data_IF_183776708716
#
_entry.id   IF_183776708716
#
_cell.length_a   1.000
_cell.length_b   1.000
_cell.length_c   1.000
_cell.angle_alpha   90.00
_cell.angle_beta   90.00
_cell.angle_gamma   90.00
#
_symmetry.space_group_name_H-M   'P 1'
#
loop_
_entity.id
_entity.type
_entity.pdbx_description
1 polymer ?
#
# COMPACT_ATOMS: atom_id res chain seq x y z
N UNK A 1 -18.94 -17.47 86.49
CA UNK A 1 -17.84 -17.44 85.72
C UNK A 1 -17.84 -16.05 84.33
N UNK A 2 -16.78 -15.32 84.22
CA UNK A 2 -16.41 -13.71 84.36
C UNK A 2 -16.73 -13.04 83.35
N UNK A 3 -17.02 -11.77 83.17
CA UNK A 3 -15.95 -10.85 82.51
C UNK A 3 -15.84 -10.17 80.53
N UNK A 4 -16.53 -9.52 80.32
CA UNK A 4 -15.76 -8.30 79.86
C UNK A 4 -16.57 -7.41 78.52
N UNK A 5 -16.89 -6.53 79.59
CA UNK A 5 -16.28 -5.38 79.32
C UNK A 5 -16.18 -4.77 78.25
N UNK A 6 -16.68 -3.85 77.83
CA UNK A 6 -16.35 -2.11 77.05
C UNK A 6 -15.23 -2.36 75.99
N UNK A 7 -15.62 -2.15 74.71
CA UNK A 7 -14.36 -1.65 74.02
C UNK A 7 -15.30 -1.55 72.32
N UNK A 8 -15.73 0.13 71.75
CA UNK A 8 -15.82 0.64 71.32
C UNK A 8 -15.27 -0.29 69.76
N UNK A 9 -16.45 0.06 68.61
CA UNK A 9 -16.99 1.08 68.20
C UNK A 9 -17.83 0.90 67.18
N UNK A 10 -18.69 1.77 67.14
CA UNK A 10 -19.25 2.46 65.83
C UNK A 10 -17.76 2.62 64.78
N UNK A 11 -18.16 1.79 64.13
CA UNK A 11 -16.96 1.85 62.57
C UNK A 11 -18.03 2.57 62.08
N UNK A 12 -18.12 3.84 61.66
CA UNK A 12 -18.37 4.62 60.95
C UNK A 12 -18.16 4.18 59.60
N UNK A 13 -18.95 3.79 58.50
CA UNK A 13 -18.60 3.77 57.17
C UNK A 13 -17.45 4.97 56.95
N UNK A 14 -16.51 4.97 56.71
CA UNK A 14 -15.26 5.65 56.58
C UNK A 14 -15.82 6.56 54.85
N UNK A 15 -16.59 7.59 55.35
CA UNK A 15 -16.64 8.90 54.29
C UNK A 15 -15.15 8.85 54.14
N UNK A 16 -14.69 9.38 52.51
CA UNK A 16 -13.04 9.32 52.51
C UNK A 16 -12.74 10.20 53.08
N UNK A 17 -11.83 10.44 54.11
CA UNK A 17 -11.62 11.12 55.18
C UNK A 17 -10.35 11.68 54.80
N UNK A 18 -9.95 12.20 53.60
CA UNK A 18 -9.27 13.10 53.19
C UNK A 18 -9.14 13.85 51.97
N UNK A 19 -9.83 15.03 52.08
CA UNK A 19 -9.46 15.89 51.14
C UNK A 19 -8.29 16.61 51.26
N UNK A 20 -7.73 16.22 50.32
CA UNK A 20 -5.91 16.63 49.73
C UNK A 20 -6.49 17.73 49.13
N UNK A 21 -6.15 18.90 48.84
CA UNK A 21 -6.14 20.16 47.77
C UNK A 21 -5.74 19.14 46.41
N UNK A 22 -4.97 18.66 46.03
CA UNK A 22 -4.37 17.97 44.74
C UNK A 22 -5.30 16.80 44.31
N UNK A 23 -6.43 16.35 45.06
CA UNK A 23 -7.29 15.34 44.75
C UNK A 23 -8.38 16.19 43.85
N UNK A 24 -8.57 17.55 44.05
CA UNK A 24 -10.02 18.31 43.58
C UNK A 24 -9.52 18.93 42.00
N UNK A 25 -8.18 19.23 42.33
CA UNK A 25 -7.16 19.49 41.33
C UNK A 25 -6.94 18.43 39.93
N UNK A 26 -6.87 17.20 40.21
CA UNK A 26 -6.54 16.06 39.69
C UNK A 26 -7.94 15.96 39.26
N UNK A 27 -8.72 16.48 38.85
CA UNK A 27 -10.22 16.32 38.32
C UNK A 27 -9.73 17.08 36.96
N UNK A 28 -9.32 18.15 37.35
CA UNK A 28 -9.07 19.48 36.30
C UNK A 28 -7.96 18.67 35.64
N UNK A 29 -6.91 18.81 36.39
CA UNK A 29 -5.21 18.65 35.84
C UNK A 29 -4.83 17.79 36.07
N UNK A 30 -4.66 16.59 35.88
CA UNK A 30 -4.08 15.18 35.40
C UNK A 30 -3.53 14.39 34.63
N UNK A 31 -2.40 13.51 34.50
CA UNK A 31 -2.09 12.41 33.54
C UNK A 31 -3.24 11.10 34.32
N UNK A 32 -3.61 10.61 32.99
CA UNK A 32 -4.44 8.98 33.33
C UNK A 32 -3.18 8.24 33.84
N UNK A 33 -3.74 7.43 34.52
CA UNK A 33 -3.19 6.01 35.01
C UNK A 33 -3.64 4.62 34.58
N UNK A 34 -3.06 3.43 34.80
CA UNK A 34 -3.75 2.12 34.39
C UNK A 34 -5.46 2.00 35.06
N UNK A 35 -5.55 2.46 36.34
CA UNK A 35 -6.88 2.54 37.37
C UNK A 35 -7.77 3.32 36.41
N UNK A 36 -7.55 5.04 35.80
CA UNK A 36 -7.93 5.88 35.40
C UNK A 36 -7.53 6.19 34.44
N UNK A 37 -8.08 5.83 33.54
CA UNK A 37 -7.02 5.58 32.28
C UNK A 37 -6.87 6.91 31.31
N UNK A 38 -7.88 7.90 31.87
CA UNK A 38 -8.62 9.39 30.84
C UNK A 38 -8.00 10.62 31.72
N UNK A 39 -7.35 11.61 31.27
CA UNK A 39 -6.45 12.33 31.73
C UNK A 39 -7.74 13.39 32.62
N UNK A 40 -6.77 14.28 33.47
CA UNK A 40 -8.27 15.34 33.77
C UNK A 40 -8.31 16.40 33.08
N UNK A 41 -9.92 16.80 33.09
CA UNK A 41 -10.96 17.47 32.07
C UNK A 41 -9.93 18.39 31.74
N UNK A 42 -9.36 19.22 32.22
CA UNK A 42 -8.27 20.61 30.79
C UNK A 42 -7.08 20.11 30.86
N UNK A 43 -6.35 19.44 31.67
CA UNK A 43 -5.10 19.14 31.52
C UNK A 43 -4.53 17.93 31.90
N UNK A 44 -3.77 17.20 30.60
CA UNK A 44 -2.89 15.60 31.15
C UNK A 44 -3.44 14.84 29.88
N UNK A 45 -2.47 14.18 29.60
CA UNK A 45 -2.01 12.53 28.78
C UNK A 45 -2.57 11.58 29.62
N UNK A 46 -3.60 10.93 28.20
CA UNK A 46 -3.93 9.61 28.55
C UNK A 46 -2.67 8.96 28.94
N UNK A 47 -3.42 7.53 29.58
CA UNK A 47 -2.83 6.62 30.11
C UNK A 47 -2.26 5.77 29.02
N UNK A 48 -0.64 5.31 28.69
CA UNK A 48 -0.70 4.86 27.46
C UNK A 48 -0.51 3.24 28.38
N UNK A 49 -1.02 2.17 27.51
CA UNK A 49 -0.85 1.14 28.35
C UNK A 49 0.28 0.31 27.98
N UNK A 50 1.00 -0.87 28.91
CA UNK A 50 2.19 -1.43 28.33
C UNK A 50 1.74 -3.21 28.70
N UNK A 51 2.98 -3.73 28.48
CA UNK A 51 2.39 -5.85 28.76
C UNK A 51 2.22 -5.82 30.63
N UNK A 52 3.19 -4.59 30.80
CA UNK A 52 2.82 -4.95 32.73
C UNK A 52 1.55 -4.33 32.91
N UNK A 53 0.78 -3.39 32.27
CA UNK A 53 -0.21 -2.73 32.86
C UNK A 53 -1.26 -3.14 32.13
N UNK A 54 -1.29 -4.25 31.78
CA UNK A 54 -2.48 -4.58 30.74
C UNK A 54 -2.35 -6.14 30.73
N UNK A 55 -2.64 -6.62 32.06
CA UNK A 55 -2.44 -8.26 32.73
C UNK A 55 -3.44 -8.75 32.08
N UNK A 56 -3.26 -10.48 31.80
CA UNK A 56 -4.12 -11.18 31.34
C UNK A 56 -4.66 -11.31 29.83
N UNK A 57 -3.62 -10.61 29.60
CA UNK A 57 -4.30 -10.93 27.73
C UNK A 57 -5.44 -9.87 28.06
N UNK A 58 -5.98 -9.05 28.46
CA UNK A 58 -7.24 -7.91 28.24
C UNK A 58 -6.91 -6.93 27.15
N UNK A 59 -8.19 -6.97 26.12
CA UNK A 59 -7.54 -5.68 25.69
C UNK A 59 -8.07 -4.19 26.50
N UNK A 60 -7.10 -3.60 26.42
CA UNK A 60 -6.89 -2.14 26.61
C UNK A 60 -6.94 -0.86 26.15
N UNK A 61 -8.08 -0.05 26.26
CA UNK A 61 -7.71 1.02 25.17
C UNK A 61 -7.07 2.12 26.05
N UNK A 62 -6.16 2.61 25.27
CA UNK A 62 -5.29 4.05 25.18
C UNK A 62 -6.32 5.09 26.20
N UNK A 63 -6.15 5.87 27.19
CA UNK A 63 -6.57 6.80 28.01
C UNK A 63 -6.86 7.77 27.05
N UNK A 64 -7.64 8.90 26.76
CA UNK A 64 -7.99 10.57 26.55
C UNK A 64 -7.48 10.95 27.18
N UNK A 65 -6.83 11.84 26.18
CA UNK A 65 -6.34 13.14 27.17
C UNK A 65 -7.09 14.63 27.38
N UNK A 66 -6.46 15.40 28.15
CA UNK A 66 -7.47 16.31 29.19
C UNK A 66 -7.94 17.27 27.61
N UNK A 67 -8.96 17.74 28.10
CA UNK A 67 -9.91 18.55 26.91
C UNK A 67 -9.48 19.72 26.40
N UNK A 68 -8.60 20.56 27.06
CA UNK A 68 -7.68 21.54 26.21
C UNK A 68 -6.72 21.17 26.37
N UNK A 69 -5.68 20.52 26.71
CA UNK A 69 -4.26 20.24 26.51
C UNK A 69 -4.30 18.88 26.87
N UNK A 70 -3.88 18.05 26.03
CA UNK A 70 -3.58 16.56 26.52
C UNK A 70 -3.24 15.50 24.94
N UNK A 71 -2.19 14.60 24.95
CA UNK A 71 -2.62 13.32 24.01
C UNK A 71 -3.26 12.65 24.63
N UNK A 72 -3.48 11.32 23.79
CA UNK A 72 -4.25 10.11 24.11
C UNK A 72 -3.38 9.56 23.99
N UNK A 73 -3.48 8.42 25.11
CA UNK A 73 -2.45 7.37 25.37
C UNK A 73 -2.49 5.98 24.58
N UNK A 74 -1.40 5.08 24.28
CA UNK A 74 -1.46 4.13 23.60
C UNK A 74 -2.54 2.97 23.94
N UNK A 75 -2.56 2.17 22.74
CA UNK A 75 -3.78 1.02 23.24
C UNK A 75 -2.45 -0.32 23.47
N UNK A 76 -3.15 -1.51 23.76
CA UNK A 76 -2.58 -2.50 24.02
C UNK A 76 -3.35 -3.39 23.67
N UNK A 77 -2.68 -5.07 23.31
CA UNK A 77 -3.49 -6.10 22.80
C UNK A 77 -4.90 -5.78 22.00
N UNK A 78 -5.01 -4.94 20.78
CA UNK A 78 -5.47 -4.99 20.10
C UNK A 78 -6.75 -3.37 20.48
N UNK A 79 -6.31 -3.13 21.86
CA UNK A 79 -7.27 -1.98 22.36
C UNK A 79 -6.59 -0.60 21.35
N UNK A 80 -7.86 0.32 21.30
CA UNK A 80 -7.51 1.46 20.50
C UNK A 80 -6.98 2.92 21.10
N UNK A 81 -6.26 3.52 20.26
CA UNK A 81 -5.72 4.84 20.59
C UNK A 81 -6.36 5.58 21.42
N UNK A 82 -6.27 6.30 22.20
CA UNK A 82 -7.06 7.93 22.89
C UNK A 82 -7.17 8.43 22.42
N UNK A 83 -8.20 9.73 22.19
CA UNK A 83 -8.56 10.59 21.20
C UNK A 83 -8.02 11.79 22.04
N UNK A 84 -6.97 12.78 21.34
CA UNK A 84 -7.02 14.27 22.10
C UNK A 84 -8.09 14.65 22.44
N UNK A 85 -7.65 16.00 22.95
CA UNK A 85 -9.03 17.04 23.61
C UNK A 85 -8.84 18.17 22.51
N UNK A 86 -8.73 19.34 22.42
CA UNK A 86 -9.05 20.37 21.69
C UNK A 86 -7.47 20.40 20.87
N UNK A 87 -6.17 20.37 21.81
CA UNK A 87 -4.87 20.22 21.45
C UNK A 87 -4.24 19.05 21.84
N UNK A 88 -3.50 18.26 21.44
CA UNK A 88 -2.55 16.82 21.13
C UNK A 88 -3.09 16.12 20.28
N UNK A 89 -2.15 15.07 19.83
CA UNK A 89 -1.84 13.52 19.28
C UNK A 89 -2.56 13.02 20.14
N UNK A 90 -3.55 12.37 18.83
CA UNK A 90 -4.51 10.54 19.23
C UNK A 90 -3.12 10.03 19.54
N UNK A 91 -3.53 8.73 20.41
CA UNK A 91 -2.93 7.77 20.63
C UNK A 91 -2.58 6.77 19.79
N UNK A 92 -1.57 5.65 19.99
CA UNK A 92 -1.50 4.98 18.74
C UNK A 92 -2.20 3.67 19.75
N UNK A 93 -2.90 3.24 18.22
CA UNK A 93 -3.92 1.60 18.55
C UNK A 93 -2.55 0.31 18.63
N UNK A 94 -2.90 -0.23 19.91
CA UNK A 94 -2.60 -1.17 19.78
C UNK A 94 -2.76 -2.59 19.32
N UNK A 95 -1.55 -3.32 18.74
CA UNK A 95 -1.35 -4.30 18.05
C UNK A 95 -2.59 -5.77 18.42
N UNK A 96 -2.93 -6.26 18.04
CA UNK A 96 -3.58 -7.48 18.01
C UNK A 96 -3.26 -8.71 18.70
N UNK A 97 -3.52 -9.33 19.42
CA UNK A 97 -3.40 -10.66 19.53
C UNK A 97 -4.01 -11.80 18.40
N UNK A 98 -3.25 -12.88 18.60
CA UNK A 98 -3.81 -14.04 17.15
C UNK A 98 -5.16 -14.53 17.33
N UNK A 99 -6.15 -14.06 16.38
CA UNK A 99 -7.51 -14.10 15.89
C UNK A 99 -7.89 -12.33 15.96
N UNK A 100 -7.38 -11.62 16.67
CA UNK A 100 -7.75 -10.33 16.98
C UNK A 100 -7.13 -9.29 16.05
N UNK A 101 -8.28 -8.66 15.80
CA UNK A 101 -7.61 -7.24 15.01
C UNK A 101 -6.96 -6.05 15.56
N UNK A 102 -5.78 -5.45 15.43
CA UNK A 102 -5.16 -4.37 15.89
C UNK A 102 -6.19 -3.03 15.89
N UNK A 103 -6.13 -2.43 17.20
CA UNK A 103 -6.30 -1.34 17.51
C UNK A 103 -6.78 0.01 16.43
N UNK A 104 -7.91 0.39 16.38
CA UNK A 104 -7.80 1.62 15.72
C UNK A 104 -6.48 3.20 16.55
N UNK A 105 -5.85 4.27 16.03
CA UNK A 105 -5.23 4.50 16.22
C UNK A 105 -6.30 6.18 16.40
N UNK A 106 -6.31 7.11 17.68
CA UNK A 106 -6.71 7.60 18.57
C UNK A 106 -6.59 9.00 17.72
N UNK A 107 -7.65 9.81 17.07
CA UNK A 107 -8.14 10.95 16.93
C UNK A 107 -7.00 12.23 17.54
N UNK A 108 -6.60 13.44 16.64
CA UNK A 108 -5.66 14.24 17.02
C UNK A 108 -6.83 15.23 17.70
N UNK A 109 -5.86 16.67 18.15
CA UNK A 109 -6.76 17.56 19.04
C UNK A 109 -7.67 18.34 18.03
N UNK A 110 -8.59 18.82 18.53
CA UNK A 110 -10.02 19.66 17.53
C UNK A 110 -9.44 20.60 16.78
N UNK A 111 -8.25 21.56 17.24
CA UNK A 111 -7.49 22.42 17.08
C UNK A 111 -6.04 22.20 16.35
N UNK A 112 -5.50 20.76 17.20
CA UNK A 112 -3.89 21.08 16.73
C UNK A 112 -3.70 19.47 16.84
N UNK A 113 -2.87 18.94 16.18
CA UNK A 113 -2.51 17.69 16.50
C UNK A 113 -2.60 16.58 15.00
N UNK A 114 -1.99 15.34 15.78
CA UNK A 114 -2.02 14.69 14.15
C UNK A 114 -3.00 13.64 14.94
N UNK A 115 -3.60 12.73 14.18
CA UNK A 115 -3.90 11.69 14.83
C UNK A 115 -2.94 10.34 14.91
N UNK A 116 -3.40 9.10 15.43
CA UNK A 116 -2.46 8.36 16.09
C UNK A 116 -2.67 6.91 14.67
N UNK A 117 -1.63 6.14 14.82
CA UNK A 117 -0.96 5.40 14.04
C UNK A 117 -2.45 3.90 14.50
N UNK A 118 -2.40 3.11 13.66
CA UNK A 118 -3.27 2.17 13.83
C UNK A 118 -2.38 0.81 14.40
N UNK A 119 -2.85 -0.13 15.06
CA UNK A 119 -2.09 -0.71 15.70
C UNK A 119 -2.32 -2.33 14.54
N UNK A 120 -1.07 -3.19 14.79
CA UNK A 120 -0.67 -4.11 13.84
C UNK A 120 -1.83 -5.30 14.42
N UNK A 121 -2.78 -5.96 13.08
CA UNK A 121 -3.37 -6.75 13.33
C UNK A 121 -2.82 -8.48 13.74
N UNK A 122 -3.37 -9.38 14.95
CA UNK A 122 -2.58 -10.20 15.02
C UNK A 122 -2.78 -11.13 14.00
N UNK A 123 -2.32 -12.63 14.13
CA UNK A 123 -2.11 -13.91 13.07
C UNK A 123 -4.17 -14.03 12.08
N UNK A 124 -4.74 -13.75 11.51
CA UNK A 124 -5.97 -13.36 10.95
C UNK A 124 -6.91 -12.59 11.31
N UNK A 125 -6.01 -11.59 11.82
CA UNK A 125 -6.84 -10.60 12.27
C UNK A 125 -6.31 -9.20 11.29
N UNK A 126 -7.22 -8.23 11.38
CA UNK A 126 -7.07 -7.03 10.22
C UNK A 126 -6.36 -5.78 10.94
N UNK A 127 -5.43 -5.24 10.12
CA UNK A 127 -4.50 -3.89 11.15
C UNK A 127 -5.41 -3.05 11.20
N UNK A 128 -5.56 -2.26 12.74
CA UNK A 128 -6.43 -1.50 13.05
C UNK A 128 -6.20 -0.35 11.98
N UNK A 129 -7.40 0.79 11.70
CA UNK A 129 -7.49 2.15 11.40
C UNK A 129 -6.46 3.35 11.97
N UNK A 130 -6.11 3.75 11.05
CA UNK A 130 -5.37 5.03 11.05
C UNK A 130 -5.99 6.22 12.30
N UNK A 131 -6.43 6.79 13.15
CA UNK A 131 -6.39 8.28 13.57
C UNK A 131 -6.68 8.98 13.20
N UNK A 132 -7.97 10.08 12.60
CA UNK A 132 -8.10 11.19 12.00
C UNK A 132 -7.32 12.06 12.97
N UNK A 133 -6.70 13.54 12.78
CA UNK A 133 -6.41 14.59 12.36
C UNK A 133 -7.51 15.20 12.85
N UNK A 134 -7.50 16.14 14.08
CA UNK A 134 -8.68 16.46 14.81
C UNK A 134 -9.60 17.46 13.12
N UNK A 135 -11.12 17.42 13.82
CA UNK A 135 -12.05 17.43 12.50
C UNK A 135 -12.01 19.35 12.67
N UNK A 136 -11.39 20.57 12.97
CA UNK A 136 -11.32 21.74 12.87
C UNK A 136 -9.18 22.35 12.64
N UNK A 137 -8.63 20.99 12.58
CA UNK A 137 -7.19 21.23 13.12
C UNK A 137 -6.94 22.20 12.04
N UNK A 138 -5.84 23.15 12.65
CA UNK A 138 -4.93 24.42 11.44
C UNK A 138 -3.75 23.42 11.02
N UNK A 139 -3.74 22.50 11.85
CA UNK A 139 -2.48 21.36 11.44
C UNK A 139 -2.79 20.16 11.81
N UNK A 140 -2.00 19.23 11.04
CA UNK A 140 -2.64 18.10 11.59
C UNK A 140 -2.58 16.95 10.45
N UNK A 141 -1.99 15.79 10.53
CA UNK A 141 -1.79 14.79 9.90
C UNK A 141 -2.69 13.30 10.30
N UNK A 142 -3.03 12.76 9.42
CA UNK A 142 -3.98 11.35 9.58
C UNK A 142 -2.88 10.38 10.06
N UNK A 143 -3.34 9.74 10.96
CA UNK A 143 -2.65 8.45 11.29
C UNK A 143 -2.13 7.54 10.38
N UNK A 144 -1.19 6.98 10.11
CA UNK A 144 -1.16 5.78 9.41
C UNK A 144 -1.78 4.20 9.40
N UNK A 145 -2.58 3.49 8.79
CA UNK A 145 -3.37 2.62 8.75
C UNK A 145 -2.46 1.17 9.50
N UNK A 146 -2.80 0.47 9.98
CA UNK A 146 -1.64 -0.77 10.72
C UNK A 146 -2.05 -1.54 10.24
N UNK A 147 -0.61 -2.48 9.86
CA UNK A 147 -0.52 -3.75 9.32
C UNK A 147 -1.55 -5.18 9.24
N UNK A 148 -2.26 -5.43 8.52
CA UNK A 148 -3.30 -6.90 8.90
C UNK A 148 -2.28 -7.63 9.24
N UNK A 149 -2.57 -9.13 10.34
CA UNK A 149 -1.77 -10.08 10.75
C UNK A 149 -2.10 -11.33 9.12
N UNK A 150 -1.22 -12.50 9.24
CA UNK A 150 -1.27 -13.63 8.27
C UNK A 150 -3.28 -14.19 7.74
N UNK A 151 -3.31 -13.25 6.84
CA UNK A 151 -5.16 -13.55 6.23
C UNK A 151 -5.62 -12.51 6.63
N UNK A 152 -5.40 -11.44 7.37
CA UNK A 152 -5.72 -9.98 7.49
C UNK A 152 -6.10 -8.66 6.59
N UNK A 153 -6.63 -8.21 6.08
CA UNK A 153 -6.36 -7.14 5.99
C UNK A 153 -5.52 -5.51 6.51
N UNK A 154 -4.73 -5.11 5.49
CA UNK A 154 -4.19 -3.77 5.92
C UNK A 154 -5.21 -2.85 7.01
N UNK A 155 -5.04 -2.24 7.53
CA UNK A 155 -6.26 -1.07 8.31
C UNK A 155 -6.28 0.24 6.95
N UNK A 156 -7.20 1.34 6.78
CA UNK A 156 -7.16 2.10 6.24
C UNK A 156 -5.69 3.17 7.04
N UNK A 157 -6.10 4.12 6.28
CA UNK A 157 -5.18 5.72 7.24
C UNK A 157 -5.77 6.41 7.72
N UNK A 158 -5.81 7.46 8.33
CA UNK A 158 -7.08 8.51 8.94
C UNK A 158 -6.72 9.84 7.84
N UNK A 159 -7.64 10.59 8.19
CA UNK A 159 -8.28 11.77 7.23
C UNK A 159 -7.17 12.98 8.03
N UNK A 160 -6.38 13.86 7.51
CA UNK A 160 -6.08 15.31 7.55
C UNK A 160 -6.93 15.94 8.36
N UNK A 161 -6.28 17.25 9.15
CA UNK A 161 -6.50 18.34 9.43
C UNK A 161 -7.31 18.96 8.21
N UNK A 162 -7.84 20.24 8.79
CA UNK A 162 -9.16 20.58 7.93
C UNK A 162 -8.40 21.85 7.32
N UNK A 163 -7.24 22.30 7.79
CA UNK A 163 -6.37 23.64 6.71
C UNK A 163 -5.11 23.18 6.10
N UNK A 164 -4.28 22.55 7.34
CA UNK A 164 -2.85 22.14 6.59
C UNK A 164 -2.93 20.56 7.05
N UNK A 165 -2.42 20.05 6.50
CA UNK A 165 -1.94 18.38 6.66
C UNK A 165 -2.11 17.35 5.73
N UNK A 166 -1.65 16.34 5.78
CA UNK A 166 -1.09 15.37 4.97
C UNK A 166 -2.22 14.18 5.53
N UNK A 167 -2.97 13.47 5.11
CA UNK A 167 -3.60 12.31 5.29
C UNK A 167 -2.72 10.79 5.71
N UNK A 168 -3.34 10.24 6.44
CA UNK A 168 -2.21 8.90 6.60
C UNK A 168 -2.27 8.06 5.46
N UNK A 169 -1.22 7.09 5.10
CA UNK A 169 -1.50 5.91 4.51
C UNK A 169 -2.07 4.93 4.88
N UNK A 170 -2.33 3.92 4.19
CA UNK A 170 -2.72 2.44 4.71
C UNK A 170 -1.92 1.40 5.28
N UNK A 171 -2.37 0.98 6.01
CA UNK A 171 -1.18 -0.54 6.16
C UNK A 171 -1.39 -1.75 5.09
N UNK A 172 -0.05 -2.51 5.06
CA UNK A 172 0.32 -3.12 4.46
C UNK A 172 -0.47 -4.80 4.79
N UNK A 173 -1.50 -5.51 3.75
CA UNK A 173 -1.87 -6.74 3.97
C UNK A 173 -0.99 -7.49 4.92
N UNK A 174 -1.85 -8.54 5.78
CA UNK A 174 -0.98 -10.01 5.38
C UNK A 174 -0.99 -10.78 4.28
N UNK A 175 -0.74 -12.03 4.24
CA UNK A 175 -0.70 -12.97 3.40
C UNK A 175 -2.13 -13.18 3.10
N UNK A 176 -2.25 -13.33 1.85
CA UNK A 176 -3.61 -13.40 1.51
C UNK A 176 -4.47 -12.38 1.74
N UNK A 177 -4.36 -11.30 2.93
CA UNK A 177 -5.44 -9.65 3.04
C UNK A 177 -4.72 -8.77 1.64
N UNK A 178 -5.72 -8.34 1.71
CA UNK A 178 -5.87 -6.90 1.07
C UNK A 178 -4.77 -5.93 2.01
N UNK A 179 -4.35 -4.94 1.06
CA UNK A 179 -3.81 -4.12 1.95
C UNK A 179 -4.86 -2.57 1.86
N UNK A 180 -4.72 -1.76 2.95
CA UNK A 180 -6.00 -0.99 3.55
C UNK A 180 -5.66 0.56 2.85
N UNK A 181 -6.79 1.26 2.95
CA UNK A 181 -6.76 2.14 1.77
C UNK A 181 -5.91 3.65 2.13
N UNK A 182 -5.35 4.65 1.48
CA UNK A 182 -5.00 5.52 2.01
C UNK A 182 -6.07 6.68 2.41
N UNK A 183 -5.83 7.46 3.30
CA UNK A 183 -6.39 8.50 4.28
C UNK A 183 -6.92 9.58 3.16
N UNK A 184 -7.98 10.24 3.10
CA UNK A 184 -8.67 11.51 2.82
C UNK A 184 -8.08 12.46 3.49
N UNK A 185 -7.40 13.52 2.21
CA UNK A 185 -7.28 14.71 2.82
C UNK A 185 -9.16 15.50 3.11
N UNK A 186 -9.54 16.38 4.00
CA UNK A 186 -10.71 17.04 3.94
C UNK A 186 -10.90 17.89 2.61
N UNK A 187 -12.14 17.73 3.13
CA UNK A 187 -12.77 18.84 1.82
C UNK A 187 -12.40 20.58 1.94
N UNK A 188 -12.11 21.05 3.01
CA UNK A 188 -11.42 22.40 2.88
C UNK A 188 -10.14 22.41 3.56
N UNK A 189 -9.13 21.17 2.63
CA UNK A 189 -7.59 21.10 3.70
C UNK A 189 -7.08 22.22 1.91
N UNK A 190 -6.55 23.47 2.50
CA UNK A 190 -5.59 24.10 1.32
C UNK A 190 -4.31 23.41 1.05
N UNK A 191 -4.09 22.98 1.67
CA UNK A 191 -2.47 22.45 1.48
C UNK A 191 -2.36 20.65 2.17
N UNK A 192 -2.53 19.81 0.92
CA UNK A 192 -2.68 18.36 1.51
C UNK A 192 -2.66 17.34 0.66
N UNK A 193 -1.68 16.17 1.14
CA UNK A 193 -1.41 15.08 0.03
C UNK A 193 -1.95 13.66 0.44
N UNK A 194 -3.33 13.16 -0.26
CA UNK A 194 -4.07 11.78 0.20
C UNK A 194 -3.02 10.70 0.96
N UNK A 195 -3.35 10.23 1.37
CA UNK A 195 -2.80 8.76 2.21
C UNK A 195 -2.49 8.10 1.01
N UNK A 196 -1.00 7.48 0.83
CA UNK A 196 -0.92 5.96 -0.17
C UNK A 196 -1.62 5.26 0.35
N UNK A 197 -2.08 4.22 -0.60
CA UNK A 197 -2.67 2.75 -0.63
C UNK A 197 -1.58 1.85 0.18
N UNK A 198 -1.66 0.95 1.25
CA UNK A 198 -1.17 -0.54 1.34
C UNK A 198 -0.70 -1.32 0.32
N UNK A 199 0.30 -2.02 0.40
CA UNK A 199 0.57 -3.12 -0.24
C UNK A 199 -0.32 -4.24 0.09
N UNK A 200 -0.96 -4.96 -0.61
CA UNK A 200 -1.13 -6.52 -0.33
C UNK A 200 -0.14 -7.27 -0.11
N UNK A 201 -1.07 -8.14 1.04
CA UNK A 201 -0.08 -9.67 1.11
C UNK A 201 -0.35 -10.18 -0.20
N UNK A 202 0.47 -12.03 0.32
CA UNK A 202 0.66 -12.76 -1.18
C UNK A 202 -1.29 -12.77 -1.38
N UNK A 203 -1.25 -12.79 -3.10
CA UNK A 203 -2.35 -12.91 -3.81
C UNK A 203 -3.64 -11.55 -3.43
N UNK A 204 -2.87 -11.08 -2.18
CA UNK A 204 -4.11 -9.50 -2.29
C UNK A 204 -4.04 -8.46 -2.93
N UNK A 205 -4.98 -8.28 -2.81
CA UNK A 205 -5.05 -6.38 -3.85
C UNK A 205 -4.49 -5.27 -2.61
N UNK A 206 -3.85 -4.06 -3.60
CA UNK A 206 -3.18 -3.48 -2.73
C UNK A 206 -4.33 -2.64 -2.51
N UNK A 207 -3.81 -1.65 -1.74
CA UNK A 207 -5.44 -0.34 -1.00
C UNK A 207 -5.20 0.70 -1.83
N UNK A 208 -6.38 1.85 -2.27
CA UNK A 208 -6.25 2.86 -3.07
C UNK A 208 -5.65 3.72 -2.47
N UNK A 209 -4.92 4.32 -2.78
CA UNK A 209 -4.70 6.40 -2.72
C UNK A 209 -5.70 6.93 -2.39
N UNK A 210 -5.57 7.84 -1.05
CA UNK A 210 -6.61 8.48 -0.71
C UNK A 210 -6.88 10.07 -1.79
N UNK A 211 -7.80 10.75 -1.24
CA UNK A 211 -7.63 12.29 -2.13
C UNK A 211 -7.00 13.66 -1.55
N UNK A 212 -6.32 13.98 -2.59
CA UNK A 212 -5.89 14.99 -2.23
C UNK A 212 -6.66 16.62 -1.83
N UNK A 213 -5.75 17.65 -1.32
CA UNK A 213 -6.14 18.84 -0.72
C UNK A 213 -7.47 19.48 -2.28
N UNK A 214 -8.33 20.50 -1.52
CA UNK A 214 -9.29 20.72 -2.14
C UNK A 214 -8.55 21.83 -3.41
N UNK A 215 -7.44 22.81 -2.77
CA UNK A 215 -7.26 23.70 -3.72
C UNK A 215 -5.80 23.70 -4.00
N UNK A 216 -4.67 23.01 -3.16
CA UNK A 216 -3.28 22.64 -3.72
C UNK A 216 -3.10 21.39 -2.66
N UNK A 217 -3.44 20.43 -3.41
CA UNK A 217 -2.71 18.92 -2.78
C UNK A 217 -2.83 17.78 -4.12
N UNK A 218 -1.80 16.83 -3.61
CA UNK A 218 -1.62 15.58 -4.53
C UNK A 218 -2.80 14.69 -4.36
N UNK A 219 -3.38 13.25 -5.16
CA UNK A 219 -3.46 12.18 -4.67
C UNK A 219 -2.66 11.60 -3.86
N UNK A 220 -2.69 10.22 -3.56
CA UNK A 220 -2.36 9.30 -2.83
C UNK A 220 -1.77 8.32 -4.09
N UNK A 221 -0.43 7.66 -3.57
CA UNK A 221 -0.47 6.52 -4.77
C UNK A 221 -1.11 5.20 -4.43
N UNK A 222 -1.93 4.56 -5.27
CA UNK A 222 -2.10 2.97 -4.85
C UNK A 222 -1.02 2.11 -4.46
N UNK A 223 -1.85 1.09 -3.76
CA UNK A 223 -0.75 -0.08 -3.19
C UNK A 223 -0.36 -0.92 -4.36
N UNK A 224 0.86 -1.72 -3.92
CA UNK A 224 0.86 -2.94 -4.94
C UNK A 224 0.33 -4.34 -4.97
N UNK A 225 -0.76 -4.93 -5.63
CA UNK A 225 -1.07 -6.19 -5.44
C UNK A 225 0.24 -7.00 -4.89
N UNK A 226 -0.21 -8.37 -4.46
CA UNK A 226 0.96 -9.22 -3.92
C UNK A 226 0.77 -10.51 -5.04
N UNK A 227 2.12 -10.77 -4.89
CA UNK A 227 2.24 -11.88 -5.62
C UNK A 227 1.40 -13.50 -5.18
N UNK A 228 1.37 -14.31 -5.79
CA UNK A 228 0.20 -15.24 -5.24
C UNK A 228 1.42 -16.30 -4.94
N UNK A 229 0.98 -17.73 -3.93
CA UNK A 229 1.78 -18.48 -3.25
C UNK A 229 0.98 -19.35 -3.90
N UNK A 230 -0.18 -19.34 -3.51
CA UNK A 230 -1.21 -20.61 -3.93
C UNK A 230 -1.14 -21.40 -5.43
N UNK A 231 -0.77 -22.83 -5.01
CA UNK A 231 -1.17 -23.11 -6.08
C UNK A 231 -2.02 -22.97 -7.94
N UNK A 232 -1.74 -22.28 -8.78
CA UNK A 232 -2.17 -21.76 -10.23
C UNK A 232 -3.35 -20.68 -9.30
N UNK A 233 -2.97 -19.80 -7.97
CA UNK A 233 -3.79 -18.47 -8.03
C UNK A 233 -3.53 -17.34 -8.55
N UNK A 234 -4.12 -16.57 -8.84
CA UNK A 234 -3.85 -15.40 -9.39
C UNK A 234 -3.31 -14.09 -8.32
N UNK A 235 -2.64 -13.77 -8.71
CA UNK A 235 -1.81 -12.53 -7.90
C UNK A 235 -2.83 -11.41 -7.85
N UNK A 236 -2.95 -10.34 -6.61
CA UNK A 236 -3.37 -9.61 -6.64
C UNK A 236 -3.53 -8.41 -7.38
N UNK A 237 -4.76 -7.72 -7.28
CA UNK A 237 -4.58 -6.42 -8.08
C UNK A 237 -4.32 -5.17 -7.85
N UNK A 238 -3.57 -4.41 -8.29
CA UNK A 238 -3.09 -3.42 -7.36
C UNK A 238 -4.28 -2.05 -7.59
N UNK A 239 -3.63 -1.73 -6.25
CA UNK A 239 -5.15 -0.04 -6.03
C UNK A 239 -4.69 0.92 -6.76
N UNK A 240 -6.19 1.63 -7.43
CA UNK A 240 -6.28 2.91 -7.58
C UNK A 240 -5.08 3.77 -7.04
N UNK A 241 -4.52 4.99 -7.72
CA UNK A 241 -4.26 6.16 -7.43
C UNK A 241 -5.28 7.32 -7.57
N UNK A 242 -5.17 7.71 -6.08
CA UNK A 242 -5.94 8.83 -5.46
C UNK A 242 -6.09 9.93 -5.95
N UNK A 243 -7.47 10.94 -6.47
CA UNK A 243 -7.32 12.10 -7.52
C UNK A 243 -6.95 12.95 -6.78
N UNK A 244 -6.50 14.47 -6.79
CA UNK A 244 -6.52 15.56 -6.46
C UNK A 244 -7.99 15.77 -5.86
N UNK A 245 -8.23 17.08 -5.12
CA UNK A 245 -9.47 17.70 -4.71
C UNK A 245 -10.08 18.37 -5.62
N UNK A 246 -11.69 18.26 -5.22
CA UNK A 246 -12.51 18.86 -6.79
C UNK A 246 -11.89 19.99 -7.53
N UNK A 247 -11.55 21.04 -6.54
CA UNK A 247 -11.53 22.63 -7.30
C UNK A 247 -10.00 22.65 -6.85
N UNK A 248 -9.41 21.47 -7.18
CA UNK A 248 -7.56 21.55 -7.00
C UNK A 248 -7.28 22.65 -8.16
N UNK A 249 -6.33 23.75 -7.89
CA UNK A 249 -5.53 24.36 -8.80
C UNK A 249 -4.39 23.93 -8.98
N UNK A 250 -3.37 23.51 -7.77
CA UNK A 250 -2.54 23.14 -8.33
C UNK A 250 -2.37 21.06 -6.82
N UNK A 251 -1.86 20.02 -7.76
CA UNK A 251 -1.78 19.49 -7.72
C UNK A 251 -1.78 17.72 -8.56
N UNK A 252 -0.84 17.13 -8.35
CA UNK A 252 -0.56 15.63 -9.64
C UNK A 252 -1.76 14.44 -8.81
N UNK A 253 -2.17 14.38 -9.50
CA UNK A 253 -3.19 12.38 -9.49
C UNK A 253 -1.84 11.22 -8.73
N UNK A 254 -2.32 10.78 -7.78
CA UNK A 254 -1.92 9.47 -7.52
C UNK A 254 -1.53 8.65 -8.58
N UNK A 255 -0.06 7.58 -8.72
CA UNK A 255 -0.55 6.58 -9.18
C UNK A 255 -0.74 5.28 -9.45
N UNK A 256 -1.33 4.78 -9.81
CA UNK A 256 -2.24 3.34 -9.51
C UNK A 256 -0.76 2.09 -9.12
N UNK A 257 -1.48 1.36 -8.75
CA UNK A 257 -0.13 0.42 -8.14
C UNK A 257 0.10 -1.08 -9.09
N UNK A 258 0.79 -1.83 -9.15
CA UNK A 258 1.40 -2.64 -10.01
C UNK A 258 0.36 -3.87 -9.47
N UNK A 259 0.06 -4.89 -10.49
CA UNK A 259 -0.47 -5.51 -10.52
C UNK A 259 0.41 -7.22 -9.73
N UNK A 260 0.16 -8.06 -9.04
CA UNK A 260 0.74 -9.00 -8.75
C UNK A 260 1.06 -10.03 -9.79
N UNK A 261 2.07 -10.88 -9.40
CA UNK A 261 2.48 -11.90 -10.17
C UNK A 261 1.35 -13.45 -9.83
N UNK A 262 0.75 -14.22 -10.71
CA UNK A 262 0.03 -15.47 -10.59
C UNK A 262 1.34 -16.46 -9.79
N UNK A 263 0.65 -17.52 -9.36
CA UNK A 263 1.59 -18.45 -9.08
C UNK A 263 1.66 -19.94 -10.10
N UNK A 264 3.06 -20.30 -9.84
CA UNK A 264 3.24 -21.56 -10.41
C UNK A 264 2.63 -22.45 -10.05
N UNK A 265 2.32 -23.58 -11.42
CA UNK A 265 1.46 -24.96 -10.83
C UNK A 265 2.36 -25.74 -10.66
N UNK A 266 1.80 -26.85 -9.53
CA UNK A 266 2.48 -28.05 -9.20
C UNK A 266 2.47 -28.84 -10.07
N UNK A 267 3.58 -29.91 -10.68
CA UNK A 267 3.83 -31.24 -11.23
C UNK A 267 3.84 -32.18 -10.26
N UNK A 268 2.47 -32.65 -10.37
CA UNK A 268 2.48 -34.08 -10.21
C UNK A 268 1.52 -35.05 -10.72
N UNK A 269 2.05 -35.79 -11.46
CA UNK A 269 1.12 -37.29 -12.02
C UNK A 269 0.12 -37.05 -12.18
N UNK A 270 -0.93 -36.33 -12.68
CA UNK A 270 -1.45 -35.95 -13.40
C UNK A 270 -1.66 -34.92 -14.57
N UNK A 271 -2.85 -34.70 -15.57
CA UNK A 271 -2.13 -33.52 -16.70
C UNK A 271 -2.02 -32.17 -16.05
N UNK A 272 -1.11 -31.51 -16.46
CA UNK A 272 -0.24 -30.57 -16.03
C UNK A 272 -1.32 -29.23 -16.09
N UNK A 273 -1.26 -28.45 -14.06
CA UNK A 273 -1.57 -27.48 -13.81
C UNK A 273 -1.32 -26.47 -14.60
N UNK A 274 -2.23 -26.01 -14.59
CA UNK A 274 -1.96 -24.06 -15.12
C UNK A 274 -1.64 -23.68 -14.25
N UNK A 275 -0.41 -22.61 -14.63
CA UNK A 275 0.10 -21.45 -13.93
C UNK A 275 -1.48 -19.94 -13.60
N UNK A 276 -1.26 -19.68 -12.47
CA UNK A 276 -1.91 -18.91 -11.96
C UNK A 276 -1.92 -17.53 -12.45
N UNK A 277 -3.09 -16.24 -13.08
CA UNK A 277 -3.14 -15.38 -14.14
C UNK A 277 -2.06 -14.41 -13.21
N UNK A 278 -1.53 -13.33 -13.91
CA UNK A 278 -0.98 -12.05 -12.59
C UNK A 278 -2.53 -11.02 -12.70
N UNK A 279 -2.09 -10.39 -11.61
CA UNK A 279 -3.19 -9.35 -11.19
C UNK A 279 -3.11 -8.25 -12.18
N UNK A 280 -4.52 -7.28 -12.20
CA UNK A 280 -4.30 -6.07 -12.94
C UNK A 280 -3.42 -4.83 -12.42
N UNK A 281 -2.78 -3.82 -12.94
CA UNK A 281 -2.65 -2.64 -12.44
C UNK A 281 -3.83 -1.95 -12.10
N UNK A 282 -3.64 -1.19 -11.31
CA UNK A 282 -4.44 -0.01 -10.66
C UNK A 282 -4.24 1.24 -11.57
N UNK A 283 -5.85 1.90 -11.48
CA UNK A 283 -5.68 3.28 -12.37
C UNK A 283 -5.09 4.29 -11.75
N UNK A 284 -4.60 5.67 -12.32
CA UNK A 284 -4.08 6.37 -11.86
C UNK A 284 -5.08 7.29 -11.48
N UNK A 285 -5.16 8.39 -10.70
CA UNK A 285 -5.83 9.29 -10.14
C UNK A 285 -5.78 10.64 -11.00
N UNK A 286 -6.57 11.31 -10.83
CA UNK A 286 -7.24 12.44 -11.86
C UNK A 286 -6.22 13.68 -11.34
N UNK A 287 -5.41 14.69 -11.80
CA UNK A 287 -4.39 15.60 -11.47
C UNK A 287 -5.26 16.71 -11.15
N UNK A 288 -5.15 18.04 -11.02
CA UNK A 288 -5.71 19.61 -10.72
C UNK A 288 -6.53 20.08 -12.44
N UNK A 289 -7.03 21.39 -12.36
CA UNK A 289 -7.74 21.69 -13.55
C UNK A 289 -6.70 22.77 -13.64
N UNK A 290 -5.80 23.04 -13.24
CA UNK A 290 -4.89 23.94 -14.01
C UNK A 290 -3.95 23.41 -14.08
N UNK A 291 -2.94 23.44 -12.44
CA UNK A 291 -1.50 22.58 -12.61
C UNK A 291 -1.51 21.66 -12.09
N UNK A 292 -1.60 20.88 -12.62
CA UNK A 292 -1.51 19.24 -12.45
C UNK A 292 -1.60 18.33 -13.45
N UNK A 293 -0.95 17.00 -13.26
CA UNK A 293 -0.36 16.11 -13.93
C UNK A 293 -1.49 14.97 -13.57
N UNK A 294 -2.51 14.31 -14.13
CA UNK A 294 -2.64 12.89 -13.89
C UNK A 294 -1.49 11.88 -13.32
N UNK A 295 -2.51 11.34 -12.82
CA UNK A 295 -1.06 10.05 -12.25
C UNK A 295 -1.34 8.83 -13.00
N UNK A 296 -0.04 8.11 -12.97
CA UNK A 296 -0.30 6.60 -14.48
C UNK A 296 -1.02 5.68 -14.32
N UNK A 297 -1.01 4.67 -14.77
CA UNK A 297 -1.92 3.42 -14.26
C UNK A 297 -0.54 2.67 -13.93
N UNK A 298 -0.76 1.60 -12.72
CA UNK A 298 -0.22 0.51 -12.69
C UNK A 298 -0.14 -0.55 -13.28
N UNK A 299 1.71 -1.07 -13.78
CA UNK A 299 1.64 -1.85 -14.65
C UNK A 299 1.14 -3.46 -14.07
N UNK A 300 0.35 -4.12 -14.97
CA UNK A 300 -0.02 -5.76 -14.62
C UNK A 300 0.78 -6.98 -14.38
N UNK A 301 0.56 -7.93 -13.82
CA UNK A 301 0.82 -8.44 -13.09
C UNK A 301 1.56 -9.37 -14.22
N UNK A 302 2.32 -10.45 -14.17
CA UNK A 302 2.97 -11.28 -14.74
C UNK A 302 2.42 -12.89 -14.47
N UNK A 303 1.26 -13.36 -15.24
CA UNK A 303 0.70 -14.94 -14.78
C UNK A 303 2.04 -15.98 -15.09
N UNK A 304 1.63 -17.06 -13.74
CA UNK A 304 2.49 -17.96 -13.31
C UNK A 304 2.81 -18.57 -14.36
N UNK A 305 4.11 -20.06 -14.33
CA UNK A 305 4.21 -20.69 -15.43
C UNK A 305 3.70 -22.05 -15.00
N UNK A 306 3.11 -22.93 -15.77
CA UNK A 306 2.43 -23.82 -16.27
C UNK A 306 3.19 -25.38 -15.59
N UNK A 307 3.04 -26.66 -15.07
CA UNK A 307 3.60 -27.35 -14.66
C UNK A 307 4.20 -28.40 -15.55
N UNK A 308 5.57 -28.44 -15.37
CA UNK A 308 6.39 -29.15 -16.24
C UNK A 308 4.88 -30.89 -16.53
N UNK A 309 5.52 -31.23 -17.87
CA UNK A 309 5.00 -32.53 -18.33
C UNK A 309 6.13 -33.85 -17.69
N UNK A 310 5.54 -35.24 -17.58
CA UNK A 310 6.50 -36.14 -17.08
C UNK A 310 6.79 -36.66 -18.89
N UNK A 311 8.25 -36.73 -18.83
CA UNK A 311 8.73 -37.34 -20.51
C UNK A 311 8.05 -38.83 -19.87
N UNK A 312 8.13 -39.56 -21.06
CA UNK A 312 7.36 -40.71 -21.12
C UNK A 312 9.20 -41.45 -20.93
N UNK A 313 8.77 -43.09 -20.32
CA UNK A 313 9.44 -43.29 -20.00
C UNK A 313 9.58 -44.60 -21.43
N UNK A 314 11.02 -45.51 -21.89
CA UNK A 314 11.56 -46.35 -22.87
C UNK A 314 11.46 -45.30 -23.83
N UNK A 315 11.11 -44.67 -24.33
CA UNK A 315 10.95 -43.91 -25.95
C UNK A 315 9.52 -44.04 -26.69
N UNK A 316 8.92 -44.07 -25.30
CA UNK A 316 7.40 -43.71 -25.63
C UNK A 316 7.52 -42.01 -25.44
N UNK A 317 6.46 -41.26 -26.36
CA UNK A 317 5.83 -39.98 -26.27
C UNK A 317 5.66 -39.87 -25.10
N UNK A 318 6.08 -38.64 -24.52
CA UNK A 318 4.89 -38.25 -23.26
C UNK A 318 3.66 -38.42 -22.83
N UNK A 319 3.14 -38.64 -22.10
CA UNK A 319 1.73 -39.50 -21.96
C UNK A 319 0.76 -38.28 -21.57
N UNK A 320 1.58 -37.14 -20.80
CA UNK A 320 1.09 -36.10 -20.13
C UNK A 320 1.42 -34.96 -20.99
N UNK A 321 1.04 -34.28 -21.31
CA UNK A 321 1.21 -32.51 -21.66
C UNK A 321 1.39 -31.66 -20.74
N UNK A 322 2.70 -30.92 -20.27
CA UNK A 322 2.94 -29.69 -19.38
C UNK A 322 1.95 -28.98 -19.72
N UNK A 323 1.66 -28.26 -18.41
CA UNK A 323 0.51 -27.44 -17.87
C UNK A 323 0.88 -26.04 -18.67
N UNK A 324 -0.30 -24.92 -19.03
CA UNK A 324 -0.31 -24.03 -19.82
C UNK A 324 0.21 -22.59 -18.97
N UNK A 325 1.15 -22.41 -18.67
CA UNK A 325 1.15 -21.04 -17.89
C UNK A 325 0.06 -19.91 -18.23
N UNK A 326 0.06 -19.50 -16.53
CA UNK A 326 -1.23 -18.39 -16.73
C UNK A 326 -0.94 -17.10 -17.34
N UNK A 327 -1.63 -16.33 -17.84
CA UNK A 327 -2.11 -14.94 -18.80
C UNK A 327 -1.49 -14.40 -17.48
N UNK A 328 -0.24 -13.01 -18.29
CA UNK A 328 -0.31 -11.94 -17.52
C UNK A 328 -1.90 -11.06 -17.30
N UNK A 329 -1.51 -10.54 -16.25
CA UNK A 329 -2.51 -9.15 -15.96
C UNK A 329 -2.18 -8.13 -16.88
N UNK A 330 -3.93 -7.25 -17.00
CA UNK A 330 -3.68 -5.90 -17.57
C UNK A 330 -2.89 -4.71 -16.92
N UNK A 331 -2.51 -3.69 -17.70
CA UNK A 331 -2.71 -2.23 -17.27
C UNK A 331 -3.58 -1.58 -16.55
N UNK A 332 -3.25 -0.85 -15.41
CA UNK A 332 -4.39 0.35 -15.37
C UNK A 332 -4.51 1.05 -16.38
N UNK A 333 -5.57 2.09 -16.59
CA UNK A 333 -5.04 3.35 -17.08
C UNK A 333 -4.72 4.72 -16.33
N UNK A 334 -4.58 5.53 -16.95
CA UNK A 334 -4.21 6.64 -16.68
C UNK A 334 -5.25 7.35 -16.40
N UNK A 335 -4.68 8.31 -15.44
CA UNK A 335 -6.13 9.32 -14.93
C UNK A 335 -6.31 10.02 -15.94
N UNK A 336 -7.48 10.36 -16.16
CA UNK A 336 -7.90 11.91 -17.08
C UNK A 336 -7.43 13.00 -16.69
N UNK A 337 -6.52 13.35 -17.71
CA UNK A 337 -6.29 15.07 -17.38
C UNK A 337 -7.20 15.88 -17.43
N UNK A 338 -7.25 16.91 -16.52
CA UNK A 338 -8.47 17.94 -16.38
C UNK A 338 -8.42 18.76 -18.06
N UNK A 339 -9.33 20.03 -18.34
CA UNK A 339 -9.17 20.02 -19.85
C UNK A 339 -8.65 21.56 -19.30
N UNK A 340 -6.97 20.99 -20.21
CA UNK A 340 -6.31 22.34 -19.91
C UNK A 340 -6.76 23.74 -20.86
N UNK A 341 -6.89 24.53 -20.29
CA UNK A 341 -6.64 25.93 -20.54
C UNK A 341 -5.65 26.67 -21.52
N UNK A 342 -5.58 27.07 -22.29
CA UNK A 342 -4.85 27.42 -23.56
C UNK A 342 -3.35 28.11 -23.24
N UNK A 343 -3.22 27.23 -21.70
CA UNK A 343 -1.08 27.74 -21.68
C UNK A 343 -0.20 25.91 -21.16
N UNK A 344 -1.32 25.34 -21.14
CA UNK A 344 -0.07 24.26 -20.35
C UNK A 344 0.27 23.55 -21.64
N UNK A 345 1.48 23.25 -21.57
CA UNK A 345 2.22 22.34 -22.68
C UNK A 345 1.82 21.01 -22.46
N UNK A 346 1.38 20.49 -23.69
CA UNK A 346 1.07 19.08 -23.84
C UNK A 346 1.80 17.87 -22.53
N UNK A 347 1.88 17.21 -21.67
CA UNK A 347 2.13 16.43 -20.67
C UNK A 347 2.01 15.13 -21.65
N UNK A 348 3.83 14.93 -21.70
CA UNK A 348 4.35 13.95 -22.31
C UNK A 348 4.06 12.46 -21.30
N UNK A 349 2.49 12.43 -21.41
CA UNK A 349 2.37 10.97 -21.03
C UNK A 349 1.76 9.94 -21.93
N UNK A 350 2.94 9.28 -22.13
CA UNK A 350 3.15 8.43 -23.46
C UNK A 350 2.27 7.11 -23.31
N UNK A 351 1.43 7.20 -23.11
CA UNK A 351 0.25 5.90 -23.93
C UNK A 351 -0.84 6.44 -24.80
N UNK A 352 -0.53 6.60 -25.64
CA UNK A 352 -1.57 6.05 -26.89
C UNK A 352 -2.88 5.49 -26.57
N UNK A 353 -3.71 5.84 -26.66
CA UNK A 353 -4.94 5.03 -26.77
C UNK A 353 -5.29 4.13 -27.92
N UNK A 354 -3.45 3.64 -28.51
CA UNK A 354 -3.77 2.43 -29.29
C UNK A 354 -4.16 1.31 -28.46
N UNK A 355 -5.51 0.72 -28.72
CA UNK A 355 -5.72 -0.67 -28.35
C UNK A 355 -4.32 -0.96 -27.53
N UNK A 356 -5.67 -1.69 -26.39
CA UNK A 356 -4.60 -2.86 -25.32
C UNK A 356 -5.13 -3.81 -26.73
N UNK A 357 -4.43 -4.24 -28.11
CA UNK A 357 -3.95 -5.31 -28.18
C UNK A 357 -3.93 -6.48 -27.39
N UNK A 358 -4.98 -7.16 -27.22
CA UNK A 358 -4.78 -8.10 -26.53
C UNK A 358 -3.86 -9.53 -27.17
N UNK A 359 -2.77 -9.47 -26.60
CA UNK A 359 -1.43 -9.85 -26.88
C UNK A 359 -2.09 -11.29 -26.10
N UNK A 360 -3.22 -12.08 -25.80
CA UNK A 360 -3.26 -13.43 -25.68
C UNK A 360 -1.98 -13.76 -26.85
N UNK A 361 -0.86 -13.83 -25.69
CA UNK A 361 0.27 -14.99 -26.32
C UNK A 361 -0.69 -16.01 -26.05
N UNK A 362 -1.84 -16.61 -26.99
CA UNK A 362 -2.06 -18.04 -27.65
C UNK A 362 -0.51 -18.88 -27.32
N UNK A 363 -0.38 -19.34 -26.65
CA UNK A 363 0.63 -20.55 -26.59
C UNK A 363 0.48 -20.75 -28.12
N UNK A 364 1.08 -20.57 -29.10
CA UNK A 364 1.25 -21.63 -30.35
C UNK A 364 1.14 -23.02 -29.90
N UNK A 365 0.53 -23.80 -30.90
CA UNK A 365 0.57 -25.12 -30.26
C UNK A 365 1.51 -25.81 -30.40
N UNK A 366 2.16 -26.46 -29.12
CA UNK A 366 3.47 -27.03 -28.89
C UNK A 366 4.27 -27.52 -30.02
N UNK A 367 5.02 -27.05 -30.55
CA UNK A 367 6.09 -27.62 -31.83
C UNK A 367 6.37 -28.67 -30.78
N UNK A 368 5.58 -29.87 -31.55
CA UNK A 368 5.91 -31.27 -31.66
C UNK A 368 7.47 -31.63 -32.91
N UNK A 369 8.50 -31.41 -31.92
CA UNK A 369 9.70 -31.66 -32.20
C UNK A 369 9.88 -33.33 -32.72
N UNK A 370 10.10 -33.33 -33.95
CA UNK A 370 10.03 -34.93 -34.89
C UNK A 370 9.30 -35.12 -36.33
N UNK A 371 10.18 -34.00 -37.20
CA UNK A 371 10.91 -34.99 -38.44
C UNK A 371 11.60 -33.90 -39.67
N UNK A 372 12.57 -34.63 -40.10
CA UNK A 372 12.97 -34.02 -41.41
C UNK A 372 12.65 -34.76 -42.41
N UNK A 373 12.14 -33.58 -43.25
CA UNK A 373 12.08 -34.14 -45.29
C UNK A 373 11.09 -33.42 -45.78
N UNK A 374 11.35 -33.57 -47.09
CA UNK A 374 12.01 -31.79 -48.03
C UNK A 374 11.11 -31.76 -48.77
N UNK A 375 11.77 -29.98 -49.44
CA UNK A 375 11.27 -29.37 -50.23
C UNK A 375 11.08 -29.98 -51.30
N UNK A 376 9.59 -30.20 -51.59
CA UNK A 376 9.21 -29.00 -52.98
C UNK A 376 7.47 -28.50 -53.04
N UNK A 377 7.26 -27.96 -54.19
CA UNK A 377 6.09 -27.08 -54.13
C UNK A 377 5.48 -26.08 -53.87
N UNK A 378 5.27 -24.52 -54.21
CA UNK A 378 5.01 -23.43 -53.51
C UNK A 378 3.52 -23.78 -54.36
N UNK A 379 2.68 -23.69 -53.44
CA UNK A 379 1.25 -23.20 -53.91
C UNK A 379 1.27 -21.79 -53.62
N UNK A 380 0.99 -20.62 -54.62
CA UNK A 380 0.52 -19.77 -54.78
C UNK A 380 -0.87 -19.76 -54.12
N UNK A 381 -0.96 -18.49 -53.47
CA UNK A 381 -2.04 -17.82 -52.98
C UNK A 381 -1.73 -16.40 -52.62
N UNK A 382 -2.82 -15.77 -54.23
CA UNK A 382 -2.37 -13.92 -53.90
C UNK A 382 -3.17 -13.32 -52.66
N UNK A 383 -2.59 -12.08 -52.27
CA UNK A 383 -3.29 -11.57 -51.39
C UNK A 383 -4.55 -10.55 -52.66
N UNK A 384 -5.85 -9.92 -51.31
CA UNK A 384 -6.58 -8.95 -52.38
C UNK A 384 -6.10 -7.06 -51.84
N UNK A 385 -5.95 -6.67 -53.42
CA UNK A 385 -5.67 -5.19 -53.35
C UNK A 385 -6.98 -4.20 -52.21
N UNK A 386 -5.63 -3.22 -51.66
CA UNK A 386 -6.30 -2.34 -50.92
C UNK A 386 -5.49 -1.39 -51.40
N UNK A 387 -6.23 -0.27 -52.00
CA UNK A 387 -5.77 0.84 -52.77
C UNK A 387 -5.19 1.85 -52.05
N UNK A 388 -3.91 2.43 -52.14
CA UNK A 388 -3.05 3.87 -51.80
C UNK A 388 -3.43 4.66 -52.87
N UNK A 389 -3.43 5.89 -52.74
CA UNK A 389 -2.71 6.92 -53.29
C UNK A 389 -2.78 8.29 -52.69
N UNK A 390 -2.03 9.42 -53.48
CA UNK A 390 -0.67 9.41 -53.31
C UNK A 390 0.08 10.05 -52.06
N UNK A 391 1.34 10.12 -51.88
CA UNK A 391 2.08 11.04 -51.54
C UNK A 391 2.63 12.17 -52.32
N UNK A 392 2.78 13.30 -52.16
CA UNK A 392 3.26 14.30 -52.58
C UNK A 392 4.89 14.58 -52.20
N UNK A 393 5.84 14.73 -53.14
CA UNK A 393 6.97 15.32 -53.50
C UNK A 393 7.91 15.49 -52.63
N UNK A 394 8.93 14.75 -52.61
CA UNK A 394 10.58 15.16 -53.40
C UNK A 394 11.19 16.49 -52.80
N UNK A 395 12.19 16.52 -52.72
CA UNK A 395 13.46 15.58 -52.58
C UNK A 395 14.42 16.69 -52.38
N UNK A 396 15.88 16.53 -52.61
CA UNK A 396 16.61 15.00 -53.10
C UNK A 396 18.44 15.41 -52.54
N UNK A 397 18.94 13.90 -52.55
CA UNK A 397 20.85 13.62 -53.18
C UNK A 397 21.68 13.96 -52.10
N UNK A 398 22.80 13.65 -52.13
CA UNK A 398 23.49 11.87 -52.92
C UNK A 398 24.52 11.72 -51.74
N UNK A 399 24.99 10.69 -52.35
CA UNK A 399 26.18 9.86 -50.77
C UNK A 399 27.28 9.58 -51.29
N UNK A 400 28.68 8.37 -50.94
CA UNK A 400 29.31 8.62 -50.14
C UNK A 400 30.72 8.72 -50.95
N UNK A 401 32.20 8.35 -50.30
CA UNK A 401 33.37 8.37 -50.33
C UNK A 401 33.90 7.12 -49.52
N UNK A 402 35.18 6.25 -50.26
CA UNK A 402 35.62 5.51 -49.19
C UNK A 402 36.44 5.39 -49.49
N UNK A 403 37.66 5.29 -48.43
CA UNK A 403 39.08 4.08 -48.77
C UNK A 403 40.30 4.85 -47.73
N UNK A 404 40.16 3.54 -46.77
CA UNK A 404 41.56 3.32 -46.23
C UNK A 404 42.71 3.62 -46.64
N UNK A 405 44.47 3.35 -45.94
CA UNK A 405 44.53 2.36 -44.91
C UNK A 405 46.13 2.96 -44.41
N UNK A 406 46.14 2.20 -43.25
CA UNK A 406 47.38 2.61 -42.12
C UNK A 406 47.15 1.61 -41.20
N UNK A 407 48.36 0.82 -40.89
CA UNK A 407 48.83 -0.34 -40.29
C UNK A 407 49.61 0.06 -38.76
N UNK A 408 49.56 -0.59 -37.76
CA UNK A 408 50.90 -0.17 -36.64
C UNK A 408 50.34 -0.96 -36.25
N UNK A 409 51.27 -2.11 -35.81
CA UNK A 409 51.44 -2.96 -34.55
C UNK A 409 51.49 -2.70 -33.40
N UNK A 410 51.12 -3.69 -31.86
CA UNK A 410 52.19 -3.86 -30.93
C UNK A 410 50.75 -3.83 -29.48
N UNK A 411 50.37 -4.45 -29.04
CA UNK A 411 50.56 -6.09 -28.27
C UNK A 411 50.49 -5.84 -26.95
N UNK A 412 49.66 -6.67 -26.17
CA UNK A 412 49.89 -7.31 -24.94
C UNK A 412 49.75 -6.35 -23.55
N UNK A 413 48.87 -7.09 -22.64
CA UNK A 413 49.31 -7.11 -21.27
C UNK A 413 48.52 -7.45 -20.11
N UNK A 414 47.36 -8.27 -19.97
CA UNK A 414 47.23 -8.59 -18.38
C UNK A 414 47.34 -8.61 -17.34
N UNK A 415 46.53 -8.26 -16.70
CA UNK A 415 46.94 -8.07 -15.04
C UNK A 415 45.96 -8.66 -14.04
N UNK A 416 46.19 -9.89 -13.63
CA UNK A 416 46.34 -11.07 -12.52
C UNK A 416 47.55 -10.37 -11.67
N UNK A 417 46.83 -9.94 -10.18
CA UNK A 417 47.32 -10.45 -9.22
C UNK A 417 48.54 -10.31 -8.54
N UNK A 418 49.05 -9.62 -7.39
CA UNK A 418 49.62 -10.12 -5.86
C UNK A 418 49.39 -9.72 -5.03
N UNK A 419 49.44 -10.08 -3.97
CA UNK A 419 49.33 -9.76 -2.25
C UNK A 419 50.71 -8.91 -1.84
N UNK A 420 50.54 -8.03 -0.86
CA UNK A 420 51.73 -8.22 -0.16
C UNK A 420 51.24 -6.66 0.72
N UNK A 421 51.18 -6.19 1.70
CA UNK A 421 51.62 -6.85 2.71
C UNK A 421 52.35 -5.77 3.83
N UNK A 422 52.51 -4.78 4.31
CA UNK A 422 53.34 -4.54 5.16
C UNK A 422 52.93 -3.38 6.13
N UNK A 423 53.01 -3.71 7.53
CA UNK A 423 53.04 -2.12 8.73
C UNK A 423 53.99 -1.38 8.93
N UNK A 424 53.62 -0.43 9.65
CA UNK A 424 54.33 0.00 10.69
C UNK A 424 53.87 1.95 9.91
N UNK A 425 53.31 2.60 10.99
CA UNK A 425 53.92 3.03 11.74
C UNK A 425 52.22 3.88 12.75
#
# INVERSE_FOLDING_TARGET
MPNSLITAALSNPALPSSWTPGSFIAIFVSNGTAAHPNAGLLLGNGYSYTPSTCTGGAVCNGGRGGGLLGNGGNGYNGGNGGSAGLMGNGGAGGAGSSGHAGGAGGSGGLLYGNGGTGGAGGAGGAGGRGGDAGMLSLYGNGGRGGAGGSGGAGGDGGASGFWLGNAGAGGDGGSGGAGGDGGDTRLFTLWGRGGAGGDGGSGGAGGDGGRGGYLIGSGGAGGQGGNSTDVSAAGGAGGHGGSTGLLSIWGDGGSGGAGGTGANAVGATGPGGTGGAGGTGGDGGLGSWIFGRSGDGGVGGTGGVGAQGVAGTNGADATIPGGVGGTGGTGGSAGRAAPVGPAGRPGTGGCSGADATVTAVTAGPAVAAGRAAPADEAVMVMPPLLMAGPAVTAAPVVPPVSAGPGGGRSDRGSHRRHRRGRRVR
#
